data_IF_053564976264
#
_entry.id   IF_053564976264
#
_cell.length_a   1.000
_cell.length_b   1.000
_cell.length_c   1.000
_cell.angle_alpha   90.00
_cell.angle_beta   90.00
_cell.angle_gamma   90.00
#
_symmetry.space_group_name_H-M   'P 1'
#
loop_
_entity.id
_entity.type
_entity.pdbx_description
1 polymer ?
#
# COMPACT_ATOMS: atom_id res chain seq x y z
N UNK A 1 31.89 10.49 -0.50
CA UNK A 1 31.35 11.52 -1.47
C UNK A 1 30.87 10.39 -3.07
N UNK A 2 30.20 9.68 -2.64
CA UNK A 2 29.87 8.60 -4.14
C UNK A 2 29.55 9.26 -5.48
N UNK A 3 29.50 9.23 -6.51
CA UNK A 3 28.87 9.84 -7.73
C UNK A 3 27.83 9.05 -8.18
N UNK A 4 26.79 9.62 -7.92
CA UNK A 4 25.71 8.89 -8.70
C UNK A 4 25.86 8.61 -10.24
N UNK A 5 26.29 7.53 -10.52
CA UNK A 5 26.14 7.23 -11.96
C UNK A 5 24.96 7.62 -12.73
N UNK A 6 24.83 8.78 -13.33
CA UNK A 6 23.77 8.53 -14.65
C UNK A 6 23.86 7.92 -15.85
N UNK A 7 23.62 6.88 -15.25
CA UNK A 7 23.27 5.87 -16.26
C UNK A 7 21.63 6.13 -17.25
N UNK A 8 22.07 6.99 -18.70
CA UNK A 8 21.11 7.14 -19.58
C UNK A 8 20.24 5.74 -19.84
N UNK A 9 19.45 6.04 -19.07
CA UNK A 9 18.53 5.19 -19.11
C UNK A 9 17.78 5.43 -19.99
N UNK A 10 17.03 4.64 -21.34
CA UNK A 10 15.97 5.04 -22.16
C UNK A 10 14.54 4.59 -21.26
N UNK A 11 13.99 6.02 -21.01
CA UNK A 11 12.47 6.15 -20.31
C UNK A 11 11.54 6.32 -21.56
N UNK A 12 10.64 5.60 -21.45
CA UNK A 12 9.13 6.18 -21.52
C UNK A 12 8.02 6.52 -21.00
N UNK A 13 7.68 7.91 -20.79
CA UNK A 13 6.39 8.54 -20.87
C UNK A 13 5.59 7.51 -20.04
N UNK A 14 4.93 7.59 -19.33
CA UNK A 14 3.68 6.75 -18.28
C UNK A 14 2.95 7.55 -17.80
N UNK A 15 1.15 7.04 -18.10
CA UNK A 15 0.43 8.48 -17.54
C UNK A 15 -0.20 7.45 -16.45
N UNK A 16 -1.12 8.09 -15.56
CA UNK A 16 -1.69 7.82 -14.05
C UNK A 16 -1.91 6.16 -14.42
N UNK A 17 -2.52 5.79 -14.73
CA UNK A 17 -3.26 4.38 -15.62
C UNK A 17 -1.95 3.30 -15.30
N UNK A 18 -0.90 3.82 -16.11
CA UNK A 18 0.31 2.62 -15.85
C UNK A 18 0.89 2.77 -14.85
N UNK A 19 0.98 3.94 -14.03
CA UNK A 19 1.73 3.66 -12.94
C UNK A 19 0.74 3.05 -11.68
N UNK A 20 -0.47 3.85 -11.72
CA UNK A 20 -1.86 2.94 -10.81
C UNK A 20 -1.72 1.15 -11.05
N UNK A 21 -1.48 1.05 -12.11
CA UNK A 21 -1.44 -0.81 -11.99
C UNK A 21 -0.01 -1.32 -11.44
N UNK A 22 0.87 -0.48 -12.12
CA UNK A 22 1.86 -1.06 -11.08
C UNK A 22 2.36 -0.61 -10.17
N UNK A 23 1.89 0.39 -9.27
CA UNK A 23 1.72 0.14 -7.90
C UNK A 23 0.90 -1.06 -7.14
N UNK A 24 0.05 -1.09 -7.62
CA UNK A 24 -1.08 -2.23 -7.48
C UNK A 24 -0.16 -3.69 -7.57
N UNK A 25 0.28 -4.20 -8.61
CA UNK A 25 0.93 -5.06 -8.89
C UNK A 25 1.90 -5.51 -8.06
N UNK A 26 2.90 -3.77 -7.35
CA UNK A 26 3.69 -4.22 -6.34
C UNK A 26 3.52 -4.33 -5.16
N UNK A 27 2.15 -4.08 -4.98
CA UNK A 27 1.20 -4.22 -3.53
C UNK A 27 1.71 -2.80 -2.87
N UNK A 28 1.34 -1.40 -3.67
CA UNK A 28 2.28 -0.82 -2.71
C UNK A 28 1.07 0.13 -2.87
N UNK A 29 0.48 0.46 -1.29
CA UNK A 29 -1.11 1.12 -1.16
C UNK A 29 -0.72 2.49 -1.07
N UNK A 30 -1.61 3.05 -1.64
CA UNK A 30 -1.56 5.00 -1.15
C UNK A 30 -2.76 5.15 -0.55
N UNK A 31 -2.31 6.22 0.79
CA UNK A 31 -3.36 6.94 1.27
C UNK A 31 -4.58 7.81 0.43
N UNK A 32 -5.45 7.57 1.14
CA UNK A 32 -7.03 8.51 0.34
C UNK A 32 -6.95 7.41 -1.17
N UNK A 33 -6.73 6.47 -1.54
CA UNK A 33 -6.95 5.55 -2.44
C UNK A 33 -7.45 4.44 -2.17
N UNK A 34 -6.39 3.72 -1.69
CA UNK A 34 -6.38 2.53 -1.16
C UNK A 34 -7.21 2.29 0.58
N UNK A 35 -6.78 3.19 1.37
CA UNK A 35 -6.93 3.39 2.90
C UNK A 35 -6.54 4.59 2.78
N UNK A 36 -8.41 4.83 4.57
CA UNK A 36 -8.48 6.64 4.29
C UNK A 36 -7.79 6.40 5.96
N UNK A 37 -8.42 7.42 6.59
CA UNK A 37 -8.68 7.95 7.85
C UNK A 37 -9.09 7.47 8.92
N UNK A 38 -9.85 6.40 8.15
CA UNK A 38 -11.00 5.21 9.26
C UNK A 38 -10.13 3.81 9.37
N UNK A 39 -8.45 4.09 8.75
CA UNK A 39 -7.90 2.58 8.91
C UNK A 39 -6.34 2.67 9.83
N UNK A 40 -6.59 2.24 10.31
CA UNK A 40 -4.62 1.85 11.29
C UNK A 40 -3.51 1.70 9.95
N UNK A 41 -2.47 2.56 10.15
CA UNK A 41 -1.49 2.39 9.13
C UNK A 41 -0.59 0.92 9.69
N UNK A 42 -1.33 -0.07 10.33
CA UNK A 42 -0.94 -1.56 10.85
C UNK A 42 -1.94 -2.44 10.00
N UNK A 43 -2.91 -1.97 9.60
CA UNK A 43 -3.48 -3.01 8.46
C UNK A 43 -3.21 -2.63 7.32
N UNK A 44 -2.44 -1.56 6.74
CA UNK A 44 -1.56 -1.60 5.35
C UNK A 44 -0.92 -2.77 5.15
N UNK A 45 -0.30 -3.70 6.23
CA UNK A 45 1.08 -4.26 5.57
C UNK A 45 2.16 -3.82 5.55
N UNK A 46 2.48 -2.45 5.78
CA UNK A 46 3.68 -1.55 5.46
C UNK A 46 4.17 -0.72 5.82
N UNK A 47 3.63 -0.94 7.61
CA UNK A 47 3.93 -0.42 8.97
C UNK A 47 5.44 -0.10 9.56
N UNK A 48 6.34 -1.57 8.92
CA UNK A 48 7.79 -2.06 9.20
C UNK A 48 8.46 -1.15 8.22
N UNK A 49 8.00 -1.30 7.08
CA UNK A 49 8.92 -0.29 6.22
C UNK A 49 8.54 1.14 5.72
N UNK A 50 7.57 1.49 6.72
CA UNK A 50 7.10 2.87 6.44
C UNK A 50 7.17 4.01 7.65
N UNK A 51 7.20 3.03 9.24
CA UNK A 51 7.74 3.77 9.97
C UNK A 51 8.86 3.32 10.53
N UNK A 52 9.81 4.20 10.97
CA UNK A 52 11.05 4.04 11.89
C UNK A 52 10.03 4.00 13.56
N UNK A 53 10.95 2.95 13.75
CA UNK A 53 10.65 2.61 15.56
C UNK A 53 11.85 3.38 16.24
N UNK A 54 13.03 3.62 15.39
CA UNK A 54 13.97 4.13 16.29
C UNK A 54 14.33 5.29 15.92
N UNK A 55 13.67 6.28 15.16
CA UNK A 55 13.50 7.60 15.49
C UNK A 55 12.83 8.46 16.73
N UNK A 56 13.53 9.86 16.95
CA UNK A 56 13.21 10.47 17.50
C UNK A 56 11.22 10.69 17.36
N UNK A 57 11.02 11.70 18.34
CA UNK A 57 9.21 11.98 18.81
C UNK A 57 8.77 12.36 17.44
N UNK A 58 7.72 11.72 16.91
CA UNK A 58 7.04 12.27 16.06
C UNK A 58 5.65 12.33 16.57
N UNK A 59 4.53 13.38 15.51
CA UNK A 59 2.99 13.26 16.13
C UNK A 59 2.32 11.95 15.98
N UNK A 60 1.72 11.16 17.35
CA UNK A 60 0.69 9.79 16.98
C UNK A 60 1.70 8.62 17.22
N UNK A 61 3.02 9.09 17.27
CA UNK A 61 3.99 7.73 17.59
C UNK A 61 3.55 6.77 18.70
N UNK A 62 2.82 7.33 19.90
CA UNK A 62 2.24 6.51 21.18
C UNK A 62 1.38 5.46 20.57
N UNK A 63 0.45 6.02 19.63
CA UNK A 63 -0.50 5.04 18.87
C UNK A 63 -0.16 4.30 18.11
N UNK A 64 0.71 4.17 17.12
CA UNK A 64 1.76 3.49 16.25
C UNK A 64 2.35 2.44 17.37
N UNK A 65 3.39 3.03 18.21
CA UNK A 65 4.16 2.37 19.29
C UNK A 65 2.87 0.87 19.63
N UNK A 66 1.55 1.20 20.23
CA UNK A 66 0.68 0.60 20.75
C UNK A 66 -0.12 -0.30 19.61
N UNK A 67 -0.39 0.21 18.60
CA UNK A 67 -0.64 -1.08 17.49
C UNK A 67 0.34 -2.18 16.91
N UNK A 68 2.07 -1.58 16.89
CA UNK A 68 2.85 -2.79 17.05
C UNK A 68 2.98 -3.82 18.05
N UNK A 69 2.79 -2.76 19.43
CA UNK A 69 3.10 -4.25 20.56
C UNK A 69 1.59 -4.81 20.85
N UNK A 70 0.86 -4.42 20.40
CA UNK A 70 -0.81 -5.33 20.01
C UNK A 70 -0.23 -6.81 19.21
N UNK A 71 0.45 -6.64 18.14
CA UNK A 71 1.03 -7.74 17.60
C UNK A 71 -0.14 -8.18 16.30
N UNK A 72 -1.50 -8.09 16.35
CA UNK A 72 -2.29 -8.00 14.69
C UNK A 72 -3.37 -6.98 14.88
N UNK A 73 -3.16 -6.99 13.37
CA UNK A 73 -4.70 -5.50 13.00
C UNK A 73 -5.85 -6.50 13.21
N UNK A 74 -7.24 -5.29 13.31
CA UNK A 74 -8.26 -5.86 13.36
C UNK A 74 -8.69 -6.92 11.82
N UNK A 75 -8.02 -5.73 11.16
CA UNK A 75 -7.98 -6.08 9.50
C UNK A 75 -6.81 -5.86 8.51
N UNK A 76 -7.07 -6.59 7.70
CA UNK A 76 -5.80 -6.33 6.57
C UNK A 76 -6.52 -5.74 5.16
N UNK A 77 -5.51 -4.70 4.69
CA UNK A 77 -5.33 -4.74 3.48
C UNK A 77 -4.58 -5.66 2.47
N UNK A 78 -5.43 -6.26 1.41
CA UNK A 78 -5.03 -7.31 0.53
C UNK A 78 -5.04 -7.48 -1.29
N UNK A 79 -4.16 -8.00 -1.76
CA UNK A 79 -4.06 -7.22 -2.89
C UNK A 79 -5.36 -9.02 -3.92
N UNK A 80 -6.09 -8.48 -4.79
CA UNK A 80 -6.84 -9.70 -5.13
C UNK A 80 -6.51 -9.80 -6.82
N UNK A 81 -6.36 -11.02 -7.10
CA UNK A 81 -6.30 -11.10 -8.66
C UNK A 81 -7.64 -11.64 -8.89
N UNK A 82 -8.59 -11.44 -9.75
CA UNK A 82 -10.06 -11.09 -10.41
C UNK A 82 -9.89 -12.10 -11.34
N UNK A 83 -10.49 -13.61 -11.44
CA UNK A 83 -10.46 -14.05 -13.04
C UNK A 83 -11.66 -14.02 -13.47
N UNK A 84 -12.40 -12.82 -13.66
CA UNK A 84 -13.73 -12.29 -14.60
C UNK A 84 -13.68 -12.17 -16.10
N UNK A 85 -14.61 -12.40 -16.98
CA UNK A 85 -14.86 -12.28 -18.27
C UNK A 85 -14.53 -10.13 -18.44
N UNK A 86 -13.77 -9.89 -19.61
CA UNK A 86 -13.32 -8.36 -18.81
C UNK A 86 -15.00 -7.89 -19.13
N UNK A 87 -15.48 -6.46 -18.41
CA UNK A 87 -16.53 -5.95 -18.70
C UNK A 87 -16.89 -5.36 -17.09
N UNK A 88 -17.59 -4.28 -17.31
CA UNK A 88 -17.94 -3.25 -15.91
C UNK A 88 -18.43 -4.22 -14.65
N UNK A 89 -19.32 -5.32 -14.80
CA UNK A 89 -19.95 -6.61 -14.05
C UNK A 89 -18.68 -6.95 -13.40
N UNK A 90 -17.37 -6.84 -13.76
CA UNK A 90 -16.48 -7.70 -13.29
C UNK A 90 -15.45 -7.24 -11.55
N UNK A 91 -16.19 -6.34 -11.44
CA UNK A 91 -15.73 -5.59 -10.10
C UNK A 91 -16.41 -6.83 -8.84
N UNK A 92 -15.31 -6.90 -7.72
CA UNK A 92 -16.44 -7.80 -6.77
C UNK A 92 -17.31 -6.59 -6.13
N UNK A 93 -18.23 -7.11 -5.52
CA UNK A 93 -18.92 -6.91 -4.20
C UNK A 93 -19.01 -6.78 -3.10
N UNK A 94 -19.28 -6.02 -2.28
CA UNK A 94 -18.82 -6.10 -0.63
C UNK A 94 -19.35 -6.96 0.02
N UNK A 95 -18.46 -7.72 0.41
CA UNK A 95 -18.87 -8.72 1.24
C UNK A 95 -18.78 -10.59 0.27
N UNK A 96 -18.46 -10.33 -0.98
CA UNK A 96 -18.36 -11.20 -1.89
C UNK A 96 -17.71 -12.54 -1.20
N UNK A 97 -17.63 -13.78 -1.32
CA UNK A 97 -16.50 -14.80 -0.86
C UNK A 97 -15.78 -14.50 -1.76
N UNK A 98 -14.81 -14.33 -0.75
CA UNK A 98 -12.85 -14.90 -1.28
C UNK A 98 -12.59 -16.15 -1.74
N UNK A 99 -12.57 -16.91 -2.59
CA UNK A 99 -11.91 -18.54 -2.80
C UNK A 99 -10.31 -18.29 -2.88
#
# INVERSE_FOLDING_TARGET
LGAIARGAARLKQAGWGAWNIARIEAGTAVFNIDFGVNNLPAETGVIDERVSFRKGCYLGQEVVARMHSLGHPKQKLVSLRVEAPAGPEAQPVTGAAVA
#
